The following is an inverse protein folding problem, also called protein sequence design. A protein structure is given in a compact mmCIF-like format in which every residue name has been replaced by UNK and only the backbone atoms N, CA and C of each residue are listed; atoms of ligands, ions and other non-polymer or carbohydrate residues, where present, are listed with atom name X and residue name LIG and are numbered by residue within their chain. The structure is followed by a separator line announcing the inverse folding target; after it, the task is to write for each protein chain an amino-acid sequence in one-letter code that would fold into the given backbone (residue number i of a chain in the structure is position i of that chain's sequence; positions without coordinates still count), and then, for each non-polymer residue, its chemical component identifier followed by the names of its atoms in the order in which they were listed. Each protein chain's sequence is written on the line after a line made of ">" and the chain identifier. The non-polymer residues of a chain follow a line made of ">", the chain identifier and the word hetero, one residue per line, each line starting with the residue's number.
data_IF_133388789265
#
_entry.id   IF_133388789265
#
_cell.length_a   1.000
_cell.length_b   1.000
_cell.length_c   1.000
_cell.angle_alpha   90.00
_cell.angle_beta   90.00
_cell.angle_gamma   90.00
#
_symmetry.space_group_name_H-M   'P 1'
#
loop_
_entity.id
_entity.type
_entity.pdbx_description
1 polymer ?
#
# COMPACT_ATOMS: atom_id res chain seq x y z
N UNK A 1 -41.89 1.06 31.60
CA UNK A 1 -42.26 0.20 29.92
C UNK A 1 -40.70 -0.07 29.56
N UNK A 2 -40.46 -1.43 30.05
CA UNK A 2 -39.05 -2.56 30.04
C UNK A 2 -39.29 -3.07 28.33
N UNK A 3 -37.96 -2.31 27.80
CA UNK A 3 -37.52 -2.39 26.36
C UNK A 3 -36.97 -3.69 27.23
N UNK A 4 -37.08 -5.45 26.66
CA UNK A 4 -36.43 -6.35 26.68
C UNK A 4 -35.26 -6.42 26.21
N UNK A 5 -34.12 -6.37 27.02
CA UNK A 5 -32.68 -6.80 26.06
C UNK A 5 -32.28 -7.17 25.37
N UNK A 6 -32.03 -7.18 24.22
CA UNK A 6 -31.73 -7.76 23.46
C UNK A 6 -30.63 -8.95 23.83
N UNK A 7 -31.68 -10.35 23.56
CA UNK A 7 -30.62 -11.43 24.09
C UNK A 7 -29.14 -11.83 23.76
N UNK A 8 -29.16 -11.52 22.11
CA UNK A 8 -27.97 -11.66 21.63
C UNK A 8 -26.63 -10.41 22.23
N UNK A 9 -27.02 -9.68 23.22
CA UNK A 9 -26.08 -8.76 23.53
C UNK A 9 -25.70 -9.06 25.52
N UNK A 10 -25.91 -10.22 25.73
CA UNK A 10 -26.13 -10.69 27.34
C UNK A 10 -25.12 -12.06 26.92
N UNK A 11 -24.46 -12.29 26.13
CA UNK A 11 -23.54 -13.63 25.95
C UNK A 11 -22.10 -13.47 27.11
N UNK A 12 -21.69 -12.27 27.29
CA UNK A 12 -21.04 -12.06 28.39
C UNK A 12 -21.15 -12.04 29.68
N UNK A 13 -22.41 -11.14 29.73
CA UNK A 13 -22.88 -11.06 31.07
C UNK A 13 -22.86 -12.86 31.56
N UNK A 14 -23.78 -13.68 30.80
CA UNK A 14 -23.81 -15.05 31.20
C UNK A 14 -22.81 -15.54 31.44
N UNK A 15 -21.88 -15.72 30.37
CA UNK A 15 -20.59 -16.67 30.70
C UNK A 15 -19.91 -16.58 32.01
N UNK A 16 -19.75 -14.49 32.72
CA UNK A 16 -19.31 -14.39 33.87
C UNK A 16 -20.31 -15.01 35.29
N UNK A 17 -21.54 -15.30 34.64
CA UNK A 17 -22.61 -15.72 35.79
C UNK A 17 -23.71 -14.45 36.23
N UNK A 18 -23.23 -13.60 35.53
CA UNK A 18 -23.81 -12.25 36.13
C UNK A 18 -25.26 -11.79 35.96
N UNK A 19 -25.79 -12.74 35.34
CA UNK A 19 -27.37 -12.20 34.44
C UNK A 19 -28.35 -12.61 36.26
N UNK A 20 -29.41 -12.05 36.00
CA UNK A 20 -30.73 -12.28 37.50
C UNK A 20 -31.06 -13.57 36.62
N UNK A 21 -31.83 -14.37 37.51
CA UNK A 21 -32.75 -15.15 37.16
C UNK A 21 -33.47 -15.35 35.63
N UNK A 22 -34.26 -14.51 35.68
CA UNK A 22 -35.04 -14.57 34.48
C UNK A 22 -34.78 -14.27 33.51
N UNK A 23 -33.46 -13.10 33.44
CA UNK A 23 -32.51 -12.91 32.32
C UNK A 23 -31.89 -14.62 31.71
N UNK A 24 -31.38 -14.88 32.93
CA UNK A 24 -30.81 -16.50 32.21
C UNK A 24 -30.86 -17.11 32.42
N UNK A 25 -32.55 -17.40 32.22
CA UNK A 25 -33.73 -18.75 31.89
C UNK A 25 -34.28 -18.28 30.29
N UNK A 26 -34.54 -16.91 30.26
CA UNK A 26 -34.76 -16.35 28.59
C UNK A 26 -33.51 -16.52 27.89
N UNK A 27 -31.95 -16.51 28.01
CA UNK A 27 -31.01 -16.29 27.37
C UNK A 27 -30.91 -17.92 27.34
N UNK A 28 -30.94 -18.77 27.89
CA UNK A 28 -30.89 -20.19 27.98
C UNK A 28 -31.81 -20.54 27.20
N UNK A 29 -32.90 -20.26 27.13
CA UNK A 29 -34.12 -21.04 25.85
C UNK A 29 -33.36 -20.02 24.50
N UNK A 30 -32.84 -18.92 24.63
CA UNK A 30 -32.15 -18.60 23.33
C UNK A 30 -31.27 -19.87 22.89
N UNK A 31 -30.24 -19.71 23.73
CA UNK A 31 -28.92 -20.28 23.41
C UNK A 31 -28.74 -21.57 23.10
N UNK A 32 -30.22 -22.55 22.99
CA UNK A 32 -30.28 -23.89 22.74
C UNK A 32 -30.66 -23.32 21.00
N UNK A 33 -31.03 -22.55 20.53
CA UNK A 33 -31.90 -21.89 19.25
C UNK A 33 -30.43 -21.22 18.61
N UNK A 34 -29.12 -20.60 19.04
CA UNK A 34 -28.81 -20.19 18.50
C UNK A 34 -27.07 -20.55 18.17
N UNK A 35 -26.77 -20.86 17.33
CA UNK A 35 -25.72 -21.73 17.43
C UNK A 35 -24.37 -20.35 17.07
N UNK A 36 -24.66 -19.00 16.97
CA UNK A 36 -23.30 -17.88 17.28
C UNK A 36 -23.17 -17.71 18.57
N UNK A 37 -24.56 -17.55 19.08
CA UNK A 37 -24.73 -17.47 20.78
C UNK A 37 -23.55 -18.37 21.81
N UNK A 38 -23.62 -19.45 21.36
CA UNK A 38 -23.69 -20.85 21.55
C UNK A 38 -21.45 -20.64 21.71
N UNK A 39 -21.14 -19.76 20.56
CA UNK A 39 -19.90 -20.60 20.51
C UNK A 39 -19.38 -18.86 20.89
N UNK A 40 -20.09 -17.75 21.04
CA UNK A 40 -19.66 -16.68 21.67
C UNK A 40 -19.07 -16.68 23.21
N UNK A 41 -20.50 -17.03 23.51
CA UNK A 41 -20.33 -17.76 25.41
C UNK A 41 -19.67 -18.42 25.24
N UNK A 42 -18.78 -19.66 24.50
CA UNK A 42 -17.92 -20.52 24.94
C UNK A 42 -16.41 -20.08 24.53
N UNK A 43 -16.45 -18.59 23.82
CA UNK A 43 -15.16 -18.30 23.62
C UNK A 43 -14.73 -17.22 24.98
N UNK A 44 -15.80 -16.33 25.86
CA UNK A 44 -15.82 -15.46 26.89
C UNK A 44 -15.54 -16.74 28.11
N UNK A 45 -16.24 -17.66 28.14
CA UNK A 45 -16.13 -18.48 29.25
C UNK A 45 -14.46 -19.05 29.18
N UNK A 46 -14.13 -19.41 27.92
CA UNK A 46 -12.83 -19.55 27.54
C UNK A 46 -11.42 -18.49 28.10
N UNK A 47 -11.94 -17.16 27.93
CA UNK A 47 -11.25 -15.94 28.62
C UNK A 47 -11.47 -15.98 30.07
N UNK A 48 -12.32 -16.48 30.41
CA UNK A 48 -12.88 -16.09 31.91
C UNK A 48 -12.13 -17.05 33.03
N UNK A 49 -11.86 -18.40 31.99
CA UNK A 49 -11.23 -19.75 32.50
C UNK A 49 -9.62 -18.83 32.79
N UNK A 50 -8.91 -18.43 31.71
CA UNK A 50 -7.63 -17.76 31.54
C UNK A 50 -7.67 -16.74 32.53
N UNK A 51 -8.29 -16.09 32.97
CA UNK A 51 -8.25 -15.07 33.72
C UNK A 51 -8.42 -15.40 35.08
N UNK A 52 -9.55 -16.45 35.69
CA UNK A 52 -9.44 -17.17 37.12
C UNK A 52 -8.28 -17.51 37.39
N UNK A 53 -7.61 -18.66 36.38
CA UNK A 53 -6.34 -19.08 36.71
C UNK A 53 -5.41 -18.26 36.88
N UNK A 54 -5.03 -17.08 36.50
CA UNK A 54 -4.21 -15.99 36.96
C UNK A 54 -4.29 -15.56 38.15
N UNK A 55 -5.88 -15.35 38.57
CA UNK A 55 -5.62 -15.04 39.66
C UNK A 55 -6.26 -16.18 41.30
N UNK A 56 -5.56 -17.20 40.94
CA UNK A 56 -5.60 -18.41 41.94
C UNK A 56 -4.70 -18.42 42.86
N UNK A 57 -5.48 -18.71 43.87
CA UNK A 57 -4.84 -18.84 45.30
C UNK A 57 -4.65 -19.73 46.14
N UNK A 58 -3.81 -20.56 47.14
CA UNK A 58 -3.37 -21.77 47.61
C UNK A 58 -4.05 -21.79 48.49
N UNK A 59 -4.84 -23.04 47.75
CA UNK A 59 -5.91 -24.04 48.24
C UNK A 59 -5.90 -24.53 50.09
N UNK A 60 -6.28 -24.71 50.85
CA UNK A 60 -6.55 -25.08 51.95
C UNK A 60 -6.11 -26.06 52.37
N UNK A 61 -5.49 -26.81 53.17
CA UNK A 61 -4.71 -27.75 53.42
C UNK A 61 -6.52 -28.99 54.03
N UNK A 62 -6.37 -30.21 53.10
CA UNK A 62 -7.05 -30.84 53.34
C UNK A 62 -8.94 -30.67 52.60
N UNK A 63 -8.88 -29.51 52.04
CA UNK A 63 -9.96 -29.18 50.98
C UNK A 63 -10.33 -30.41 50.10
N UNK A 64 -9.58 -31.04 49.12
CA UNK A 64 -9.80 -32.10 48.61
C UNK A 64 -10.03 -33.19 48.95
N UNK A 65 -9.79 -33.73 50.70
CA UNK A 65 -9.89 -35.22 51.25
C UNK A 65 -11.61 -34.62 51.87
N UNK A 66 -12.13 -32.95 52.31
CA UNK A 66 -13.25 -32.98 53.37
C UNK A 66 -14.12 -32.64 51.72
N UNK A 67 -14.30 -32.28 50.69
CA UNK A 67 -15.04 -32.55 49.18
C UNK A 67 -15.00 -33.75 48.91
N UNK A 68 -13.94 -34.60 48.67
CA UNK A 68 -14.23 -36.13 48.43
C UNK A 68 -14.50 -37.35 49.17
N UNK A 69 -14.63 -36.86 50.45
CA UNK A 69 -15.88 -37.39 51.60
C UNK A 69 -17.14 -37.12 51.57
N UNK A 70 -17.50 -35.59 51.26
CA UNK A 70 -18.79 -35.34 50.95
C UNK A 70 -19.50 -35.77 49.69
N UNK A 71 -19.00 -36.03 48.52
CA UNK A 71 -19.33 -36.51 47.47
C UNK A 71 -20.34 -37.93 47.33
N UNK A 72 -19.83 -38.86 48.63
CA UNK A 72 -20.72 -40.00 48.81
C UNK A 72 -22.36 -39.56 50.06
N UNK A 73 -22.40 -38.59 50.20
CA UNK A 73 -23.62 -38.10 51.50
C UNK A 73 -24.26 -37.49 50.50
N UNK A 74 -23.72 -36.71 49.14
CA UNK A 74 -24.96 -35.76 48.71
C UNK A 74 -25.72 -36.73 48.17
N UNK A 75 -27.40 -36.30 48.19
CA UNK A 75 -28.18 -37.40 47.35
C UNK A 75 -28.20 -36.37 46.04
N UNK A 76 -27.06 -37.88 44.81
CA UNK A 76 -27.34 -38.06 43.00
C UNK A 76 -28.78 -37.58 42.77
N UNK A 77 -29.22 -36.65 42.09
CA UNK A 77 -30.34 -37.04 41.40
C UNK A 77 -30.26 -37.81 40.46
N UNK A 78 -31.55 -38.22 40.37
CA UNK A 78 -31.71 -39.51 39.61
C UNK A 78 -31.19 -39.34 38.08
N UNK A 79 -30.62 -40.14 37.34
CA UNK A 79 -30.12 -40.23 35.74
C UNK A 79 -30.90 -39.60 35.00
N UNK A 80 -30.97 -38.42 34.19
CA UNK A 80 -31.78 -38.03 33.02
C UNK A 80 -31.89 -38.49 32.14
N UNK A 81 -33.11 -39.31 32.53
CA UNK A 81 -33.52 -40.63 31.53
C UNK A 81 -34.52 -39.84 30.40
N UNK A 82 -33.60 -38.89 29.65
CA UNK A 82 -34.10 -38.75 28.68
C UNK A 82 -33.73 -39.61 27.16
N UNK A 83 -33.99 -39.53 26.28
CA UNK A 83 -33.33 -40.00 25.28
C UNK A 83 -32.06 -38.85 25.27
N UNK A 84 -31.19 -39.63 25.52
CA UNK A 84 -29.65 -39.04 25.16
C UNK A 84 -29.72 -39.01 23.87
N UNK A 85 -30.13 -37.97 23.24
CA UNK A 85 -29.70 -37.49 22.03
C UNK A 85 -28.12 -37.63 21.83
N UNK A 86 -27.80 -38.64 21.79
CA UNK A 86 -26.49 -38.95 20.77
C UNK A 86 -26.71 -37.95 20.59
N UNK A 87 -25.33 -36.72 20.12
CA UNK A 87 -25.65 -35.68 19.32
C UNK A 87 -25.27 -36.24 17.68
N UNK A 88 -26.73 -36.16 17.34
CA UNK A 88 -26.93 -37.00 16.06
C UNK A 88 -26.35 -36.20 15.41
N UNK A 89 -24.98 -37.44 15.09
CA UNK A 89 -24.02 -36.77 14.23
C UNK A 89 -24.31 -37.21 12.71
N UNK A 90 -25.35 -36.68 12.55
CA UNK A 90 -25.88 -36.22 10.91
C UNK A 90 -24.92 -35.36 10.54
N UNK A 91 -23.45 -35.37 10.23
CA UNK A 91 -22.62 -34.74 9.28
C UNK A 91 -21.60 -35.78 9.39
N UNK A 92 -21.91 -37.23 8.18
CA UNK A 92 -21.04 -37.42 7.52
C UNK A 92 -20.38 -36.61 6.26
N UNK A 93 -21.41 -35.54 6.06
CA UNK A 93 -20.43 -34.52 5.60
C UNK A 93 -20.08 -33.27 6.30
N UNK A 94 -19.13 -33.43 7.43
CA UNK A 94 -18.62 -32.33 7.93
C UNK A 94 -17.43 -32.99 8.20
N UNK A 95 -16.77 -34.55 7.83
CA UNK A 95 -15.35 -34.91 8.07
C UNK A 95 -14.41 -34.26 6.75
N UNK A 96 -14.96 -33.74 6.20
CA UNK A 96 -14.42 -32.98 5.06
C UNK A 96 -14.09 -31.31 5.47
N UNK A 97 -14.61 -30.82 6.71
CA UNK A 97 -14.84 -29.48 6.38
C UNK A 97 -13.88 -28.94 7.09
N UNK A 98 -13.21 -29.52 7.93
CA UNK A 98 -11.87 -28.74 8.55
C UNK A 98 -10.69 -28.96 7.33
N UNK A 99 -11.18 -29.61 6.44
CA UNK A 99 -9.99 -29.54 5.10
C UNK A 99 -10.20 -28.13 4.27
N UNK A 100 -11.82 -27.88 4.40
CA UNK A 100 -12.55 -26.77 3.59
C UNK A 100 -12.16 -25.81 4.40
N UNK A 101 -12.58 -25.58 5.51
CA UNK A 101 -12.32 -24.67 6.49
C UNK A 101 -10.73 -23.76 6.41
N UNK A 102 -10.00 -24.86 6.62
CA UNK A 102 -8.62 -24.87 6.37
C UNK A 102 -7.93 -24.15 5.51
N UNK A 103 -8.19 -24.86 4.44
CA UNK A 103 -7.96 -24.48 2.90
C UNK A 103 -9.03 -22.94 2.25
N UNK A 104 -10.10 -22.70 3.29
CA UNK A 104 -10.71 -21.41 3.03
C UNK A 104 -9.98 -20.46 3.58
N UNK A 105 -9.64 -20.74 4.95
CA UNK A 105 -8.84 -19.61 5.91
C UNK A 105 -6.80 -19.50 5.31
N UNK A 106 -7.01 -20.30 4.16
CA UNK A 106 -5.32 -20.42 3.39
C UNK A 106 -5.83 -19.47 2.17
N UNK A 107 -7.09 -19.75 1.23
CA UNK A 107 -7.30 -18.98 0.49
C UNK A 107 -7.63 -17.48 0.97
N UNK A 108 -8.05 -17.11 2.05
CA UNK A 108 -8.40 -15.72 2.70
C UNK A 108 -6.84 -15.34 3.20
N UNK A 109 -6.08 -15.75 3.88
CA UNK A 109 -4.68 -15.36 3.62
C UNK A 109 -3.81 -15.20 3.08
N UNK A 110 -3.93 -16.07 1.63
CA UNK A 110 -3.23 -15.63 0.28
C UNK A 110 -4.19 -14.58 -0.13
N UNK A 111 -5.38 -14.17 -0.11
CA UNK A 111 -5.81 -13.12 -0.92
C UNK A 111 -5.11 -11.94 -0.16
N UNK A 112 -5.39 -11.60 0.83
CA UNK A 112 -5.42 -10.57 1.98
C UNK A 112 -3.50 -10.55 1.87
N UNK A 113 -3.16 -11.42 2.07
CA UNK A 113 -1.54 -11.24 1.72
C UNK A 113 -0.95 -10.70 0.12
N UNK A 114 -2.05 -11.28 -0.54
CA UNK A 114 -1.50 -10.98 -2.39
C UNK A 114 -1.94 -9.10 -2.23
N UNK A 115 -2.86 -8.83 -1.53
CA UNK A 115 -3.61 -7.03 -2.10
C UNK A 115 -2.83 -6.60 -1.05
N UNK A 116 -2.28 -7.06 0.59
CA UNK A 116 -1.34 -6.30 1.10
C UNK A 116 0.04 -6.48 0.10
N UNK A 117 0.54 -7.05 -0.66
CA UNK A 117 1.61 -6.97 -1.21
C UNK A 117 1.42 -5.88 -2.87
N UNK A 118 0.08 -5.92 -3.22
CA UNK A 118 -0.04 -4.82 -4.30
C UNK A 118 -0.29 -3.96 -3.78
N UNK A 119 -0.69 -3.64 -2.82
CA UNK A 119 -0.97 -1.98 -1.81
C UNK A 119 0.59 -1.76 -1.59
N UNK A 120 1.56 -2.44 -1.09
CA UNK A 120 2.84 -2.10 -1.10
C UNK A 120 3.75 -1.69 -2.26
N UNK A 121 3.66 -2.09 -3.21
CA UNK A 121 4.10 -2.61 -4.49
C UNK A 121 3.57 -0.85 -5.35
N UNK A 122 2.12 -0.73 -4.65
CA UNK A 122 1.58 0.73 -5.30
C UNK A 122 2.03 1.61 -4.79
N UNK A 123 2.14 1.39 -3.58
CA UNK A 123 2.72 2.66 -2.64
C UNK A 123 4.26 2.83 -2.88
N UNK A 124 5.04 1.93 -3.42
CA UNK A 124 6.21 2.13 -3.38
C UNK A 124 6.48 2.97 -4.47
N UNK A 125 5.63 2.51 -5.68
CA UNK A 125 5.41 2.91 -7.32
C UNK A 125 5.37 4.41 -7.03
N UNK A 126 4.12 4.63 -6.51
CA UNK A 126 3.93 6.35 -6.27
C UNK A 126 4.87 7.10 -5.27
N UNK A 127 5.73 6.16 -4.46
CA UNK A 127 6.43 7.60 -3.79
C UNK A 127 7.52 7.40 -4.74
N UNK A 128 7.91 6.16 -5.92
CA UNK A 128 9.29 6.43 -6.20
C UNK A 128 8.87 7.92 -7.83
N UNK A 129 7.20 7.57 -8.11
CA UNK A 129 7.24 8.45 -8.72
C UNK A 129 7.06 9.71 -8.54
N UNK A 130 6.72 10.22 -7.29
CA UNK A 130 6.33 11.66 -6.73
C UNK A 130 7.94 11.83 -6.27
N UNK A 131 9.14 10.91 -5.86
CA UNK A 131 10.14 11.06 -5.77
C UNK A 131 11.02 11.55 -6.85
N UNK A 132 10.99 11.11 -8.01
CA UNK A 132 11.63 11.63 -9.47
C UNK A 132 10.98 12.82 -9.68
N UNK A 133 9.49 13.60 -9.99
CA UNK A 133 8.64 14.28 -10.14
C UNK A 133 9.77 15.64 -9.42
N UNK A 134 9.76 15.31 -7.85
CA UNK A 134 10.43 16.39 -7.11
C UNK A 134 12.22 16.21 -7.64
N UNK A 135 12.48 15.42 -7.88
CA UNK A 135 14.15 15.73 -8.47
C UNK A 135 14.36 16.72 -9.58
N UNK A 136 13.31 15.81 -10.40
CA UNK A 136 13.05 17.01 -11.91
C UNK A 136 12.91 18.80 -11.72
N UNK A 137 11.62 18.19 -10.62
CA UNK A 137 11.48 20.30 -10.54
C UNK A 137 12.64 20.68 -9.73
N UNK A 138 13.51 20.04 -8.40
CA UNK A 138 14.42 20.57 -8.04
C UNK A 138 15.94 20.54 -9.17
N UNK A 139 16.32 19.95 -9.48
CA UNK A 139 17.23 20.08 -11.03
C UNK A 139 17.10 21.63 -11.21
N UNK A 140 15.74 21.63 -12.22
CA UNK A 140 14.98 22.74 -12.74
C UNK A 140 15.94 24.08 -11.76
N UNK A 141 14.23 24.21 -11.14
CA UNK A 141 14.51 25.27 -9.47
C UNK A 141 15.94 25.48 -9.39
N UNK A 142 17.20 24.52 -9.30
CA UNK A 142 18.48 24.41 -8.90
C UNK A 142 19.08 25.51 -9.63
N UNK A 143 19.05 25.41 -10.92
CA UNK A 143 19.51 25.83 -11.93
C UNK A 143 19.16 27.26 -12.34
N UNK A 144 18.02 27.79 -12.07
CA UNK A 144 17.08 28.88 -12.61
C UNK A 144 18.22 29.63 -11.27
N UNK A 145 18.08 29.13 -10.43
CA UNK A 145 18.40 30.11 -8.83
C UNK A 145 19.95 30.15 -8.60
N UNK A 146 20.86 29.54 -9.20
CA UNK A 146 22.10 29.36 -9.35
C UNK A 146 22.37 30.89 -9.63
N UNK A 147 23.79 31.29 -8.74
CA UNK A 147 24.36 32.53 -8.91
C UNK A 147 24.97 32.38 -10.09
N UNK A 148 25.55 32.02 -10.32
CA UNK A 148 26.41 31.84 -11.66
C UNK A 148 25.24 30.85 -13.06
N UNK A 149 23.89 31.31 -12.82
CA UNK A 149 23.47 31.21 -14.08
C UNK A 149 23.28 31.69 -15.26
N UNK A 150 23.58 31.84 -15.85
CA UNK A 150 23.47 32.56 -17.86
C UNK A 150 22.44 32.00 -18.17
N UNK A 151 22.36 32.85 -19.24
CA UNK A 151 20.85 32.76 -20.45
C UNK A 151 21.57 33.20 -21.36
N UNK A 152 21.41 33.22 -22.50
CA UNK A 152 21.18 33.05 -23.60
C UNK A 152 20.30 32.86 -24.60
N UNK A 153 19.29 33.61 -25.43
CA UNK A 153 18.42 33.52 -26.47
C UNK A 153 18.60 33.70 -27.40
N UNK A 154 18.37 33.05 -28.67
CA UNK A 154 18.43 33.16 -30.32
C UNK A 154 17.20 33.09 -30.96
N UNK A 155 16.85 33.80 -32.14
CA UNK A 155 15.47 33.98 -32.76
C UNK A 155 16.04 33.94 -34.13
N UNK A 156 15.25 32.73 -34.53
CA UNK A 156 15.57 32.23 -36.09
C UNK A 156 14.02 32.29 -36.81
N UNK A 157 14.12 33.03 -37.32
CA UNK A 157 12.02 33.33 -38.74
C UNK A 157 11.16 33.11 -37.19
N UNK A 158 10.23 32.15 -36.78
CA UNK A 158 9.46 32.13 -35.88
C UNK A 158 9.86 31.22 -34.45
N UNK A 159 10.52 31.10 -34.66
CA UNK A 159 11.89 30.45 -33.42
C UNK A 159 12.32 31.34 -32.76
N UNK A 160 11.58 31.07 -31.37
CA UNK A 160 12.71 31.56 -30.05
C UNK A 160 13.03 30.42 -29.33
N UNK A 161 14.39 30.45 -28.98
CA UNK A 161 14.84 29.30 -28.12
C UNK A 161 15.89 29.94 -27.07
N UNK A 162 15.71 29.93 -26.05
CA UNK A 162 16.41 30.33 -24.55
C UNK A 162 17.40 28.95 -24.35
N UNK A 163 18.33 29.33 -23.84
CA UNK A 163 19.28 28.17 -22.88
C UNK A 163 19.53 29.13 -21.97
N UNK A 164 19.52 28.26 -20.70
CA UNK A 164 19.86 28.64 -19.41
C UNK A 164 21.42 27.57 -18.75
N UNK A 165 22.13 28.36 -18.26
CA UNK A 165 23.13 27.14 -18.09
C UNK A 165 23.76 27.21 -16.72
N UNK A 166 24.45 26.86 -15.79
CA UNK A 166 25.19 27.03 -14.99
C UNK A 166 26.63 25.72 -14.90
N UNK A 167 27.46 26.44 -15.05
CA UNK A 167 28.99 25.97 -14.80
C UNK A 167 29.11 25.19 -13.39
N UNK A 168 28.77 26.03 -12.59
CA UNK A 168 29.10 25.40 -11.41
C UNK A 168 28.36 23.78 -10.59
N UNK A 169 26.99 24.54 -11.32
CA UNK A 169 26.11 22.66 -11.27
C UNK A 169 26.59 21.82 -12.32
N UNK A 170 27.23 22.08 -13.44
CA UNK A 170 27.16 21.04 -14.80
C UNK A 170 26.42 21.11 -15.52
N UNK A 171 25.04 21.75 -15.43
CA UNK A 171 23.72 21.86 -16.00
C UNK A 171 23.37 22.72 -17.15
N UNK A 172 22.51 22.68 -17.67
CA UNK A 172 21.60 23.09 -18.94
C UNK A 172 20.26 22.60 -19.04
N UNK A 173 19.34 23.96 -19.05
CA UNK A 173 17.98 23.89 -19.71
C UNK A 173 17.85 24.86 -21.46
N UNK A 174 17.13 23.69 -21.67
CA UNK A 174 16.62 24.89 -23.41
C UNK A 174 15.00 24.98 -23.15
N UNK A 175 14.61 26.34 -23.79
CA UNK A 175 13.21 26.41 -23.79
C UNK A 175 13.24 27.16 -25.41
N UNK A 176 12.22 26.04 -26.20
CA UNK A 176 11.87 26.90 -27.26
C UNK A 176 10.43 26.51 -27.72
N UNK A 177 9.92 27.83 -28.42
CA UNK A 177 8.52 28.28 -29.09
C UNK A 177 8.80 28.10 -30.59
N UNK A 178 7.34 28.31 -31.03
CA UNK A 178 7.82 28.81 -32.74
C UNK A 178 8.69 27.80 -33.70
N UNK A 179 8.76 26.78 -32.89
CA UNK A 179 9.73 26.42 -33.76
C UNK A 179 8.93 25.31 -34.76
N UNK A 180 9.47 25.22 -36.63
CA UNK A 180 9.12 24.56 -37.26
C UNK A 180 8.20 23.34 -37.13
N UNK A 181 6.92 23.35 -37.69
CA UNK A 181 6.56 21.97 -37.76
C UNK A 181 7.39 20.44 -38.01
N UNK A 182 7.67 19.53 -37.65
CA UNK A 182 8.42 18.64 -37.76
C UNK A 182 7.58 17.15 -38.69
N UNK A 183 8.34 17.06 -39.98
CA UNK A 183 6.94 15.48 -40.95
C UNK A 183 7.42 14.57 -39.92
N UNK A 184 6.38 13.39 -40.42
CA UNK A 184 6.25 12.36 -39.05
C UNK A 184 7.66 11.67 -39.10
N UNK A 185 7.50 11.15 -37.84
CA UNK A 185 8.57 10.18 -37.59
C UNK A 185 10.24 11.18 -37.61
N UNK A 186 10.17 12.53 -37.22
CA UNK A 186 11.14 13.32 -36.64
C UNK A 186 10.83 13.70 -35.73
N UNK A 187 12.29 14.37 -35.07
CA UNK A 187 11.84 14.90 -33.62
C UNK A 187 13.15 16.09 -33.60
N UNK A 188 13.28 17.06 -33.15
CA UNK A 188 14.43 18.14 -32.76
C UNK A 188 15.27 17.11 -32.00
N UNK A 189 17.07 17.58 -32.57
CA UNK A 189 17.79 17.19 -30.76
C UNK A 189 18.63 17.98 -30.79
N UNK A 190 18.92 17.94 -29.53
CA UNK A 190 19.69 19.09 -29.00
C UNK A 190 21.55 18.68 -29.23
N UNK A 191 22.42 19.33 -28.97
CA UNK A 191 23.39 18.49 -28.82
C UNK A 191 24.51 19.82 -28.53
N UNK A 192 25.10 19.28 -27.18
CA UNK A 192 26.55 20.04 -26.89
C UNK A 192 27.81 20.07 -27.84
N UNK A 193 28.14 21.69 -28.36
CA UNK A 193 29.16 21.70 -29.31
C UNK A 193 30.10 21.94 -28.37
N UNK A 194 30.84 20.57 -28.71
CA UNK A 194 32.17 20.45 -27.86
C UNK A 194 33.24 20.99 -28.95
N UNK A 195 33.54 22.57 -29.35
CA UNK A 195 34.30 22.94 -30.60
C UNK A 195 34.33 22.31 -31.83
N UNK A 196 33.02 22.04 -32.25
CA UNK A 196 32.87 21.32 -33.59
C UNK A 196 32.27 19.75 -33.11
N UNK A 197 32.43 18.88 -32.36
CA UNK A 197 31.68 17.94 -32.01
C UNK A 197 30.98 17.96 -31.26
N UNK A 198 29.59 17.65 -32.21
CA UNK A 198 28.23 17.38 -31.77
C UNK A 198 27.96 16.48 -30.81
N UNK A 199 27.94 16.45 -29.91
CA UNK A 199 27.34 15.26 -28.53
C UNK A 199 26.05 15.24 -28.44
N UNK A 200 25.28 14.15 -28.21
CA UNK A 200 23.63 14.31 -28.23
C UNK A 200 23.67 14.93 -26.48
N UNK A 201 22.03 15.72 -26.60
CA UNK A 201 22.16 16.43 -25.17
C UNK A 201 20.60 16.33 -25.15
N UNK A 202 19.81 15.29 -25.92
CA UNK A 202 18.44 15.21 -25.64
C UNK A 202 17.39 15.77 -26.84
N UNK A 203 16.53 15.19 -26.56
CA UNK A 203 15.38 14.85 -27.67
C UNK A 203 14.22 15.89 -27.27
N UNK A 204 13.65 16.72 -27.98
CA UNK A 204 13.11 17.43 -27.87
C UNK A 204 11.27 17.20 -29.33
N UNK A 205 10.74 16.47 -29.27
CA UNK A 205 9.64 15.56 -29.73
C UNK A 205 8.43 16.91 -30.64
N UNK A 206 8.63 18.02 -29.88
CA UNK A 206 7.47 19.09 -30.00
C UNK A 206 8.01 20.37 -30.61
N UNK A 207 7.99 21.26 -31.20
CA UNK A 207 8.44 22.53 -31.95
C UNK A 207 8.14 23.45 -30.32
N UNK A 208 7.81 23.33 -29.30
CA UNK A 208 7.65 24.29 -28.29
C UNK A 208 7.91 22.90 -27.03
N UNK A 209 8.41 23.55 -25.92
CA UNK A 209 8.37 23.12 -24.87
C UNK A 209 9.78 23.50 -23.86
N UNK A 210 10.21 22.49 -22.83
CA UNK A 210 11.48 22.85 -22.09
C UNK A 210 11.98 21.33 -22.23
N UNK A 211 13.31 21.39 -21.94
CA UNK A 211 14.44 20.24 -21.83
C UNK A 211 15.44 20.44 -21.01
N UNK A 212 15.47 19.72 -19.93
CA UNK A 212 17.24 19.67 -19.13
C UNK A 212 18.17 19.12 -20.01
N UNK A 213 19.00 19.22 -20.42
CA UNK A 213 20.08 19.04 -21.01
C UNK A 213 20.78 17.73 -20.56
N UNK A 214 21.31 16.65 -21.00
CA UNK A 214 21.60 15.14 -20.58
C UNK A 214 23.08 15.64 -21.27
N UNK A 215 24.02 15.27 -20.08
CA UNK A 215 25.14 15.08 -19.90
C UNK A 215 25.70 16.55 -19.44
N UNK A 216 27.44 16.87 -19.04
CA UNK A 216 27.74 17.62 -18.64
C UNK A 216 27.48 18.73 -19.43
N UNK A 217 27.90 19.94 -19.66
CA UNK A 217 27.93 21.46 -20.01
C UNK A 217 29.51 21.81 -20.19
N UNK A 218 30.57 20.95 -19.45
CA UNK A 218 32.28 21.68 -18.95
C UNK A 218 32.64 21.01 -20.59
N UNK A 219 33.25 21.87 -20.96
CA UNK A 219 34.32 21.70 -22.53
C UNK A 219 33.18 22.27 -23.75
N UNK A 220 31.57 22.16 -23.67
CA UNK A 220 30.65 22.49 -24.51
C UNK A 220 30.97 24.67 -25.17
N UNK A 221 30.98 24.51 -25.71
CA UNK A 221 31.52 26.51 -26.11
C UNK A 221 29.98 26.75 -26.94
N UNK A 222 28.87 25.48 -27.45
CA UNK A 222 27.61 25.90 -27.06
C UNK A 222 26.58 24.96 -27.43
N UNK A 223 25.17 25.58 -27.89
CA UNK A 223 23.98 24.34 -28.00
C UNK A 223 23.71 24.36 -28.89
N UNK A 224 23.70 23.13 -30.38
CA UNK A 224 22.93 22.93 -31.47
C UNK A 224 21.77 22.23 -31.68
N UNK A 225 20.86 22.24 -32.16
CA UNK A 225 19.55 21.82 -32.80
C UNK A 225 19.68 21.78 -33.79
N UNK A 226 19.27 20.32 -34.47
CA UNK A 226 19.10 19.94 -35.37
C UNK A 226 17.69 19.38 -35.51
N UNK A 227 17.17 18.96 -37.21
CA UNK A 227 15.79 17.69 -37.06
C UNK A 227 16.33 16.51 -37.03
N UNK A 228 16.19 15.61 -36.71
CA UNK A 228 16.55 13.85 -36.45
C UNK A 228 15.52 13.13 -36.61
N UNK A 229 15.83 11.77 -36.81
CA UNK A 229 14.71 10.94 -36.75
C UNK A 229 13.72 10.84 -35.06
N UNK A 230 12.37 10.16 -34.68
CA UNK A 230 12.25 10.29 -33.62
C UNK A 230 13.19 9.51 -32.75
N UNK A 231 13.78 9.02 -32.69
CA UNK A 231 14.80 8.08 -31.87
C UNK A 231 16.44 8.73 -31.28
N UNK A 232 16.58 9.84 -32.03
CA UNK A 232 17.66 11.04 -32.42
C UNK A 232 18.78 9.95 -33.25
N UNK A 233 20.14 10.61 -33.25
CA UNK A 233 20.89 10.27 -34.02
C UNK A 233 22.16 9.61 -33.22
N UNK A 234 23.59 9.78 -33.57
CA UNK A 234 24.36 9.27 -33.15
C UNK A 234 25.43 11.00 -32.97
N UNK A 235 24.97 11.30 -34.01
CA UNK A 235 25.74 12.49 -35.19
C UNK A 235 24.82 13.23 -35.81
N UNK A 236 24.72 14.86 -35.45
CA UNK A 236 24.00 15.52 -36.29
C UNK A 236 23.68 14.86 -37.67
N UNK A 237 22.53 14.53 -38.30
CA UNK A 237 22.19 14.11 -40.14
C UNK A 237 21.89 15.33 -40.92
N UNK A 238 21.67 16.56 -40.39
CA UNK A 238 21.68 18.20 -41.19
C UNK A 238 22.20 18.71 -40.60
N UNK A 239 22.16 19.93 -40.89
CA UNK A 239 22.77 21.51 -40.66
C UNK A 239 22.43 21.97 -39.60
N UNK A 240 22.52 22.61 -37.94
CA UNK A 240 21.80 23.15 -37.17
C UNK A 240 20.97 23.87 -37.81
N UNK A 241 19.35 23.81 -37.25
CA UNK A 241 18.54 25.21 -37.27
C UNK A 241 18.59 26.26 -36.84
N UNK A 242 19.79 26.06 -35.69
CA UNK A 242 19.79 27.20 -34.56
C UNK A 242 21.40 26.58 -33.76
N UNK A 243 22.45 27.35 -33.21
CA UNK A 243 23.35 27.34 -32.57
C UNK A 243 22.82 28.52 -31.51
N UNK A 244 23.60 28.18 -30.26
CA UNK A 244 22.98 29.08 -29.39
C UNK A 244 24.48 28.71 -28.06
N UNK A 245 24.95 30.16 -28.46
CA UNK A 245 26.76 29.99 -27.81
C UNK A 245 26.91 29.91 -26.48
N UNK A 246 27.83 29.36 -25.52
CA UNK A 246 27.68 29.80 -24.09
C UNK A 246 28.85 30.68 -24.25
N UNK A 247 28.40 31.85 -23.36
CA UNK A 247 28.85 33.39 -23.21
C UNK A 247 28.80 33.52 -21.91
#
# INVERSE_FOLDING_TARGET
>A
MNAAPDLHTLTGAYAAHALPDEERLAFERHLAQCPACAQEVADFEATLARLGSAESTHVPPGLKSRVMAGIGDVRQLPPVTGPIGRPRRTSHLARQWPELALAACLALATALGAVAVQQHDQAGRAQAQASRLRAEQAAVASLLTAPDAHTTTTVSGSAVATLVWSTARGQAAFLATGMPALPQGRTYELWFDDSGTMRPAGLLPTGHGQLLLTGHINGAVGVGVTQEPAGGSARPTGQPLMLLPLT
#
